data_IF_311882502853
#
_entry.id   IF_311882502853
#
_cell.length_a   1.000
_cell.length_b   1.000
_cell.length_c   1.000
_cell.angle_alpha   90.00
_cell.angle_beta   90.00
_cell.angle_gamma   90.00
#
_symmetry.space_group_name_H-M   'P 1'
#
loop_
_entity.id
_entity.type
_entity.pdbx_description
1 polymer ?
#
# COMPACT_ATOMS: atom_id res chain seq x y z
N UNK A 1 -7.91 3.36 -15.21
CA UNK A 1 -7.81 2.70 -15.83
C UNK A 1 -7.22 1.01 -14.99
N UNK A 2 -7.34 -0.39 -15.50
CA UNK A 2 -7.52 -1.49 -14.85
C UNK A 2 -7.75 -2.54 -15.13
N UNK A 3 -7.53 -3.89 -15.27
CA UNK A 3 -8.33 -4.97 -15.19
C UNK A 3 -8.75 -6.00 -13.91
N UNK A 4 -9.51 -6.85 -13.73
CA UNK A 4 -9.75 -7.58 -12.32
C UNK A 4 -8.42 -8.84 -12.00
N UNK A 5 -7.79 -8.71 -11.26
CA UNK A 5 -7.06 -9.07 -11.00
C UNK A 5 -7.61 -11.06 -10.72
N UNK A 6 -6.86 -11.74 -11.49
CA UNK A 6 -6.88 -13.15 -11.38
C UNK A 6 -6.85 -13.60 -9.71
N UNK A 7 -7.82 -14.19 -8.98
CA UNK A 7 -7.57 -14.45 -7.79
C UNK A 7 -6.98 -15.03 -7.29
N UNK A 8 -6.21 -14.51 -5.96
CA UNK A 8 -4.90 -14.66 -5.75
C UNK A 8 -3.48 -14.45 -6.22
N UNK A 9 -3.30 -14.32 -6.80
CA UNK A 9 -2.48 -13.78 -7.65
C UNK A 9 -1.33 -12.92 -6.97
N UNK A 10 -2.18 -12.20 -6.44
CA UNK A 10 -1.40 -11.38 -5.30
C UNK A 10 -1.55 -11.67 -4.24
N UNK A 11 -0.75 -12.32 -3.56
CA UNK A 11 -1.37 -13.15 -2.45
C UNK A 11 -1.03 -12.66 -0.98
N UNK A 12 0.19 -11.42 -0.99
CA UNK A 12 0.17 -10.71 -0.42
C UNK A 12 -0.62 -9.14 -0.18
N UNK A 13 -1.44 -9.35 -0.91
CA UNK A 13 -2.81 -7.96 -0.75
C UNK A 13 -3.83 -8.14 0.74
N UNK A 14 -3.30 -7.30 1.05
CA UNK A 14 -4.45 -7.01 1.89
C UNK A 14 -5.33 -5.56 2.49
N UNK A 15 -6.37 -5.49 2.74
CA UNK A 15 -7.43 -4.63 2.71
C UNK A 15 -7.45 -4.12 4.28
N UNK A 16 -7.52 -3.01 4.84
CA UNK A 16 -7.70 -2.17 6.47
C UNK A 16 -9.23 -1.97 6.16
N UNK A 17 -9.96 -2.30 7.11
CA UNK A 17 -11.42 -2.11 7.63
C UNK A 17 -11.81 -1.05 8.71
N UNK A 18 -11.88 -0.15 8.40
CA UNK A 18 -12.59 0.72 10.01
C UNK A 18 -14.04 0.61 10.06
N UNK A 19 -14.60 -0.20 11.07
CA UNK A 19 -15.89 -0.13 11.59
C UNK A 19 -16.77 -0.38 10.14
N UNK A 20 -16.81 -1.84 9.55
CA UNK A 20 -17.03 -2.56 8.53
C UNK A 20 -16.86 -1.43 7.16
N UNK A 21 -16.32 -0.47 6.84
CA UNK A 21 -15.64 0.15 5.87
C UNK A 21 -14.64 0.08 5.50
N UNK A 22 -14.05 -0.55 4.17
CA UNK A 22 -13.31 -0.44 3.34
C UNK A 22 -12.20 1.11 3.62
N UNK A 23 -11.21 1.15 3.69
CA UNK A 23 -10.14 2.01 4.56
C UNK A 23 -9.02 2.42 3.36
N UNK A 24 -8.42 1.57 3.71
CA UNK A 24 -7.16 1.11 2.63
C UNK A 24 -6.77 0.07 2.37
N UNK A 25 -5.86 -0.53 1.33
CA UNK A 25 -4.71 -1.43 1.23
C UNK A 25 -3.53 -1.21 2.29
N UNK A 26 -3.16 -2.53 1.71
CA UNK A 26 -1.87 -3.00 2.51
C UNK A 26 -1.15 -4.21 2.27
N UNK A 27 0.23 -4.29 2.40
CA UNK A 27 0.61 -5.09 1.83
C UNK A 27 1.34 -6.22 2.93
N UNK A 28 0.80 -7.56 2.98
CA UNK A 28 1.65 -8.78 3.80
C UNK A 28 2.92 -8.96 3.72
N UNK A 29 4.12 -8.72 4.66
CA UNK A 29 5.77 -8.96 4.52
C UNK A 29 6.00 -9.41 5.74
N UNK A 30 5.34 -10.04 6.44
CA UNK A 30 5.72 -11.39 7.15
C UNK A 30 4.18 -11.63 8.01
N UNK A 31 4.50 -13.43 8.06
CA UNK A 31 3.46 -14.00 9.22
C UNK A 31 2.38 -13.10 10.07
N UNK A 32 2.92 -12.45 10.52
CA UNK A 32 2.50 -10.89 11.63
C UNK A 32 2.40 -9.77 11.42
N UNK A 33 2.93 -9.19 10.08
CA UNK A 33 2.87 -8.27 9.94
C UNK A 33 2.63 -7.19 8.50
N UNK A 34 1.38 -6.46 8.29
CA UNK A 34 1.33 -6.01 7.22
C UNK A 34 2.14 -4.09 7.22
N UNK A 35 2.19 -4.10 5.64
CA UNK A 35 2.56 -2.50 5.52
C UNK A 35 2.08 -1.64 4.69
N UNK A 36 1.57 -0.99 5.11
CA UNK A 36 0.76 0.50 4.45
C UNK A 36 1.36 2.03 4.70
N UNK A 37 0.32 2.61 4.67
CA UNK A 37 0.54 4.06 4.59
C UNK A 37 -0.17 4.87 5.68
N UNK A 38 0.69 5.81 6.04
CA UNK A 38 0.48 5.98 7.54
C UNK A 38 -0.34 6.85 7.87
N UNK A 39 -1.08 7.49 6.46
CA UNK A 39 -2.67 8.31 7.07
C UNK A 39 -3.46 7.28 6.58
N UNK A 40 -3.68 6.07 6.39
CA UNK A 40 -4.51 4.99 6.65
C UNK A 40 -4.92 4.83 7.92
N UNK A 41 -3.90 5.51 9.13
CA UNK A 41 -3.93 5.30 10.31
C UNK A 41 -5.93 6.25 10.69
N UNK A 42 -6.33 6.88 10.32
CA UNK A 42 -7.12 7.83 10.12
C UNK A 42 -8.17 7.28 8.75
N UNK A 43 -9.21 7.38 9.41
CA UNK A 43 -10.95 7.47 8.27
C UNK A 43 -10.92 8.56 6.82
N UNK A 44 -10.00 9.80 7.27
CA UNK A 44 -9.78 11.08 6.55
C UNK A 44 -9.36 11.25 5.63
N UNK A 45 -7.88 10.27 5.74
CA UNK A 45 -7.14 10.79 4.52
C UNK A 45 -6.00 9.73 3.34
N UNK A 46 -6.91 8.74 3.44
CA UNK A 46 -6.98 7.51 2.59
C UNK A 46 -8.15 6.96 2.09
N UNK A 47 -8.66 7.07 0.74
CA UNK A 47 -10.07 5.94 0.70
C UNK A 47 -9.19 5.85 -1.08
N UNK A 48 -9.32 4.16 -1.03
CA UNK A 48 -9.28 3.44 -2.12
C UNK A 48 -7.35 2.91 -2.29
N UNK A 49 -6.81 3.31 -3.46
CA UNK A 49 -5.64 2.38 -3.60
C UNK A 49 -4.69 2.67 -2.42
N UNK A 50 -4.77 3.63 -1.60
CA UNK A 50 -3.65 4.21 -0.71
C UNK A 50 -2.88 2.97 0.31
N UNK A 51 -2.11 2.58 0.76
CA UNK A 51 -1.38 1.43 0.98
C UNK A 51 -0.87 0.19 0.24
N UNK A 52 -1.59 0.02 -0.77
CA UNK A 52 -2.02 -0.76 -1.50
C UNK A 52 0.17 -0.98 -1.51
N UNK A 53 0.24 -2.09 -2.66
CA UNK A 53 1.34 -2.43 -2.98
C UNK A 53 1.92 -2.08 -4.56
N UNK A 54 3.14 -1.23 -5.18
CA UNK A 54 3.67 -1.15 -5.80
C UNK A 54 4.66 -2.20 -6.24
N UNK A 55 4.42 -3.24 -6.97
CA UNK A 55 5.24 -4.41 -7.17
C UNK A 55 5.74 -4.57 -8.73
N UNK A 56 7.32 -4.40 -8.50
CA UNK A 56 8.33 -4.44 -9.55
C UNK A 56 9.50 -5.46 -9.73
N UNK A 57 9.55 -6.66 -10.39
CA UNK A 57 9.96 -7.75 -10.77
C UNK A 57 9.72 -8.52 -9.57
N UNK A 58 8.29 -8.74 -9.70
CA UNK A 58 7.82 -9.44 -8.18
C UNK A 58 8.59 -9.25 -6.34
N UNK A 59 9.26 -7.74 -6.64
CA UNK A 59 9.45 -6.92 -5.55
C UNK A 59 8.39 -6.24 -5.11
N UNK A 60 8.33 -5.91 -3.74
CA UNK A 60 7.59 -5.06 -3.24
C UNK A 60 8.66 -3.42 -3.45
N UNK A 61 8.35 -2.39 -4.34
CA UNK A 61 9.13 -1.75 -4.36
C UNK A 61 8.35 -0.29 -4.03
N UNK A 62 7.32 0.33 -3.88
CA UNK A 62 6.46 1.44 -3.27
C UNK A 62 5.32 1.06 -3.02
N UNK A 63 4.67 1.43 -1.61
CA UNK A 63 3.80 1.77 -0.96
C UNK A 63 2.68 3.03 -1.74
N UNK A 64 1.73 3.00 -2.25
CA UNK A 64 0.55 3.81 -2.82
C UNK A 64 0.60 5.19 -2.09
N UNK A 65 0.92 5.93 -1.83
CA UNK A 65 0.80 7.49 -1.09
C UNK A 65 -0.36 8.35 -1.54
N UNK A 66 -0.07 8.99 -2.71
CA UNK A 66 -1.15 9.98 -2.90
C UNK A 66 -1.03 10.62 -4.36
N UNK A 67 -1.24 11.00 -5.24
CA UNK A 67 -1.80 11.20 -6.88
C UNK A 67 -2.93 12.63 -6.34
N UNK A 68 -2.77 13.48 -7.61
CA UNK A 68 -3.77 14.46 -7.81
C UNK A 68 -5.26 13.65 -7.89
N UNK A 69 -6.54 15.30 -7.89
CA UNK A 69 -7.78 14.84 -7.92
C UNK A 69 -8.19 15.87 -8.98
N UNK A 70 -8.82 15.31 -10.31
CA UNK A 70 -9.13 13.50 -10.70
C UNK A 70 -8.16 12.77 -10.59
N UNK A 71 -8.05 11.63 -10.72
CA UNK A 71 -6.99 10.83 -10.79
C UNK A 71 -7.17 10.18 -12.37
N UNK A 72 -6.10 9.63 -13.28
CA UNK A 72 -5.72 9.58 -14.37
C UNK A 72 -5.71 10.23 -15.33
N UNK A 73 -4.75 11.55 -14.59
CA UNK A 73 -4.66 12.67 -15.64
C UNK A 73 -2.85 12.05 -16.28
N UNK A 74 -2.76 12.69 -17.94
CA UNK A 74 -1.74 12.19 -18.04
C UNK A 74 -0.37 12.56 -18.01
N UNK A 75 -0.34 13.55 -17.12
CA UNK A 75 0.80 14.92 -17.09
C UNK A 75 1.34 14.89 -15.29
N UNK A 76 1.15 13.88 -14.31
CA UNK A 76 1.02 13.70 -13.51
C UNK A 76 0.80 12.31 -12.77
N UNK A 77 2.02 12.15 -12.38
CA UNK A 77 1.80 10.20 -11.86
C UNK A 77 1.67 10.63 -10.31
N UNK A 78 1.33 9.06 -10.01
CA UNK A 78 0.63 8.96 -8.72
C UNK A 78 2.33 8.67 -7.93
N UNK A 79 2.63 8.53 -6.59
CA UNK A 79 3.32 8.96 -5.68
C UNK A 79 3.29 7.77 -4.48
N UNK A 80 4.48 7.03 -4.40
CA UNK A 80 4.86 6.02 -3.72
C UNK A 80 5.94 6.17 -2.38
N UNK A 81 5.61 5.39 -1.51
CA UNK A 81 6.75 5.84 -0.37
C UNK A 81 7.56 4.62 -0.92
N UNK A 82 9.10 5.21 -1.04
CA UNK A 82 10.30 4.13 -1.69
C UNK A 82 10.37 3.38 -0.91
N UNK A 83 9.82 1.83 -0.59
CA UNK A 83 10.22 0.94 0.48
C UNK A 83 11.56 0.74 0.70
N UNK A 84 12.70 0.73 -0.55
CA UNK A 84 13.73 0.34 -0.78
C UNK A 84 14.80 1.56 0.49
N UNK A 85 14.10 2.67 0.40
CA UNK A 85 14.53 3.55 1.72
C UNK A 85 14.54 3.26 2.86
N UNK A 86 13.51 2.53 3.01
CA UNK A 86 13.19 2.24 4.66
C UNK A 86 13.48 0.89 5.46
N UNK A 87 13.68 0.29 4.69
CA UNK A 87 14.42 -1.48 5.06
C UNK A 87 14.99 -1.21 6.12
N UNK A 88 15.72 -0.64 6.56
CA UNK A 88 16.51 -0.90 7.86
C UNK A 88 15.47 -0.71 8.90
N UNK A 89 14.65 0.78 8.67
CA UNK A 89 13.68 0.56 9.98
C UNK A 89 12.72 0.32 9.87
N UNK A 90 12.31 -0.55 8.71
CA UNK A 90 10.99 -1.73 8.93
C UNK A 90 11.79 -3.11 9.38
N UNK A 91 12.77 -3.72 8.91
CA UNK A 91 13.75 -4.88 10.08
C UNK A 91 14.00 -4.43 11.13
N UNK A 92 14.19 -3.20 11.95
CA UNK A 92 14.41 -2.73 13.37
C UNK A 92 13.50 -2.69 14.07
N UNK A 93 11.12 -2.16 13.26
CA UNK A 93 10.60 -2.26 13.77
C UNK A 93 10.23 -3.41 13.78
N UNK A 94 10.06 -4.58 12.99
CA UNK A 94 9.85 -6.30 13.03
C UNK A 94 10.66 -6.92 14.20
N UNK A 95 11.84 -6.36 14.65
CA UNK A 95 12.56 -7.17 15.52
C UNK A 95 12.51 -6.82 17.09
N UNK A 96 11.82 -5.26 17.09
CA UNK A 96 11.29 -4.92 18.28
C UNK A 96 10.21 -5.04 19.05
N UNK A 97 9.74 -5.59 18.15
CA UNK A 97 7.83 -5.88 18.84
C UNK A 97 7.79 -7.71 18.18
#
# INVERSE_FOLDING_TARGET
GGEECEPHSQPWQVALFERGRFNCGASLISAHWVLSAAHCQTRYEGRGDSGGPLVCRGVLQGIVSWGDVPCDTTTKPGVYTKVCSYLEWIKETMKRN
#
